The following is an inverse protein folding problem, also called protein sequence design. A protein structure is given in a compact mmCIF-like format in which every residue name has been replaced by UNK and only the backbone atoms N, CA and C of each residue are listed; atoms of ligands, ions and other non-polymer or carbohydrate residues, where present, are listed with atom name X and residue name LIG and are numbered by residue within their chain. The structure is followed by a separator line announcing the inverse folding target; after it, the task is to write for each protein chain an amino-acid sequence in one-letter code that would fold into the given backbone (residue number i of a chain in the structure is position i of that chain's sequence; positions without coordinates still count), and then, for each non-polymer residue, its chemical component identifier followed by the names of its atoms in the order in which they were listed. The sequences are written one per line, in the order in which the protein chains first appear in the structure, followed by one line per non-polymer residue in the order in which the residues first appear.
data_IF_870050380373
#
_entry.id   IF_870050380373
#
_cell.length_a   1.000
_cell.length_b   1.000
_cell.length_c   1.000
_cell.angle_alpha   90.00
_cell.angle_beta   90.00
_cell.angle_gamma   90.00
#
_symmetry.space_group_name_H-M   'P 1'
#
loop_
_entity.id
_entity.type
_entity.pdbx_description
1 polymer ?
#
# COMPACT_ATOMS: atom_id res chain seq x y z
N UNK A 1 -24.51 -17.85 -26.77
CA UNK A 1 -23.64 -18.17 -24.68
C UNK A 1 -23.25 -19.37 -25.19
N UNK A 2 -21.68 -19.66 -25.13
CA UNK A 2 -21.03 -20.79 -25.86
C UNK A 2 -21.26 -21.92 -24.42
N UNK A 3 -22.04 -23.42 -24.86
CA UNK A 3 -22.30 -24.44 -23.90
C UNK A 3 -21.16 -24.86 -23.28
N UNK A 4 -19.76 -24.60 -23.37
CA UNK A 4 -19.13 -25.17 -22.12
C UNK A 4 -18.80 -24.34 -21.27
N UNK A 5 -19.55 -23.24 -20.60
CA UNK A 5 -19.70 -22.42 -20.02
C UNK A 5 -20.73 -23.61 -19.17
N UNK A 6 -21.77 -23.91 -19.32
CA UNK A 6 -22.84 -24.81 -18.79
C UNK A 6 -22.71 -25.99 -18.45
N UNK A 7 -21.20 -26.91 -18.96
CA UNK A 7 -20.86 -27.93 -18.32
C UNK A 7 -20.22 -27.99 -17.01
N UNK A 8 -19.53 -27.15 -16.70
CA UNK A 8 -18.35 -26.48 -15.60
C UNK A 8 -19.37 -26.83 -14.53
N UNK A 9 -20.60 -26.14 -14.04
CA UNK A 9 -21.42 -25.87 -13.44
C UNK A 9 -22.35 -27.39 -12.59
N UNK A 10 -22.45 -28.02 -13.46
CA UNK A 10 -23.28 -29.14 -13.87
C UNK A 10 -22.10 -30.55 -12.90
N UNK A 11 -21.25 -30.80 -13.05
CA UNK A 11 -20.21 -31.98 -12.50
C UNK A 11 -20.00 -31.28 -11.38
N UNK A 12 -20.08 -30.22 -10.17
CA UNK A 12 -19.77 -30.56 -8.70
C UNK A 12 -20.70 -30.90 -7.56
N UNK A 13 -22.01 -31.52 -7.84
CA UNK A 13 -22.76 -32.01 -6.91
C UNK A 13 -23.00 -33.41 -7.55
N UNK A 14 -22.14 -34.36 -6.31
CA UNK A 14 -22.50 -35.67 -6.11
C UNK A 14 -21.07 -36.44 -5.78
N UNK A 15 -20.81 -36.41 -4.29
CA UNK A 15 -19.95 -37.55 -3.60
C UNK A 15 -19.96 -37.76 -2.13
N UNK A 16 -21.20 -37.85 -1.92
CA UNK A 16 -21.11 -38.72 -0.78
C UNK A 16 -20.70 -40.14 -0.27
N UNK A 17 -19.27 -39.80 0.12
CA UNK A 17 -18.78 -41.25 0.53
C UNK A 17 -18.99 -40.91 1.57
N UNK A 18 -19.82 -42.80 1.85
CA UNK A 18 -20.48 -43.59 3.40
C UNK A 18 -19.07 -43.95 3.58
N UNK A 19 -18.57 -43.31 4.86
CA UNK A 19 -17.50 -44.45 6.10
C UNK A 19 -17.14 -45.09 6.66
N UNK A 20 -17.81 -46.58 6.83
CA UNK A 20 -18.31 -47.53 7.98
C UNK A 20 -16.67 -47.36 8.78
N UNK A 21 -17.28 -47.12 10.25
CA UNK A 21 -16.61 -47.46 11.40
C UNK A 21 -15.67 -48.78 11.07
N UNK A 22 -14.13 -48.92 11.33
CA UNK A 22 -13.73 -49.85 11.15
C UNK A 22 -12.34 -49.63 12.74
N UNK A 23 -12.71 -49.50 13.99
CA UNK A 23 -11.52 -49.31 15.12
C UNK A 23 -10.46 -50.00 14.85
N UNK A 24 -9.05 -48.78 14.45
CA UNK A 24 -7.97 -49.43 15.12
C UNK A 24 -7.44 -48.14 15.65
N UNK A 25 -6.88 -48.34 16.79
CA UNK A 25 -6.05 -47.38 17.55
C UNK A 25 -4.65 -47.82 16.76
N UNK A 26 -4.00 -46.49 16.00
CA UNK A 26 -2.90 -46.57 15.52
C UNK A 26 -2.48 -44.89 16.07
N UNK A 27 -1.73 -44.91 17.26
CA UNK A 27 -1.06 -43.44 17.68
C UNK A 27 -0.24 -42.87 16.11
N UNK A 28 -0.74 -41.93 15.47
CA UNK A 28 0.24 -41.30 14.46
C UNK A 28 1.10 -40.40 15.52
N UNK A 29 2.27 -40.23 15.09
CA UNK A 29 3.18 -39.02 16.17
C UNK A 29 2.47 -37.56 15.31
N UNK A 30 1.59 -36.71 16.05
CA UNK A 30 1.72 -35.40 15.40
C UNK A 30 2.83 -34.85 15.29
N UNK A 31 3.05 -34.91 14.14
CA UNK A 31 4.47 -34.12 13.53
C UNK A 31 4.01 -32.42 14.25
N UNK A 32 4.88 -32.35 14.72
CA UNK A 32 4.73 -30.44 15.32
C UNK A 32 5.43 -29.92 14.23
N UNK A 33 5.11 -29.20 13.02
CA UNK A 33 5.52 -28.53 12.58
C UNK A 33 5.72 -27.38 13.26
N UNK A 34 6.58 -27.18 13.81
CA UNK A 34 7.19 -25.87 14.53
C UNK A 34 6.93 -24.92 13.57
N UNK A 35 5.43 -24.00 14.02
CA UNK A 35 5.80 -22.74 13.35
C UNK A 35 6.90 -22.02 14.16
N UNK A 36 7.49 -22.02 13.24
CA UNK A 36 8.93 -20.87 13.20
C UNK A 36 8.27 -19.99 12.48
N UNK A 37 7.06 -19.06 13.20
CA UNK A 37 6.87 -18.11 12.39
C UNK A 37 8.12 -17.64 13.26
N UNK A 38 9.01 -16.47 11.92
CA UNK A 38 9.74 -15.64 12.37
C UNK A 38 8.91 -14.49 12.91
N UNK A 39 9.21 -14.15 14.12
CA UNK A 39 9.33 -13.19 14.94
C UNK A 39 10.41 -12.32 14.84
N UNK A 40 10.38 -11.90 13.11
CA UNK A 40 11.19 -10.87 12.71
C UNK A 40 10.60 -9.98 12.95
N UNK A 41 10.50 -9.24 13.98
CA UNK A 41 10.70 -8.36 15.05
C UNK A 41 10.15 -7.21 14.45
N UNK A 42 8.64 -7.04 15.46
CA UNK A 42 8.02 -5.80 15.90
C UNK A 42 9.19 -4.89 16.43
N UNK A 43 10.31 -5.47 17.32
CA UNK A 43 10.89 -4.64 18.21
C UNK A 43 12.19 -3.75 17.47
N UNK A 44 12.60 -4.31 16.18
CA UNK A 44 13.71 -3.46 15.52
C UNK A 44 13.01 -2.13 14.60
N UNK A 45 11.09 -1.60 14.69
CA UNK A 45 11.09 -0.73 14.11
C UNK A 45 10.80 0.61 14.93
N UNK A 46 11.06 0.16 16.53
CA UNK A 46 10.88 1.17 17.64
C UNK A 46 11.89 2.18 17.60
N UNK A 47 13.54 1.65 16.91
CA UNK A 47 14.73 2.75 17.24
C UNK A 47 15.33 3.12 15.85
N UNK A 48 14.47 3.51 15.11
CA UNK A 48 15.29 3.98 13.81
C UNK A 48 14.42 5.67 13.55
N UNK A 49 16.11 6.31 13.29
CA UNK A 49 15.97 7.54 13.37
C UNK A 49 14.74 7.91 12.55
N UNK A 50 14.27 8.76 13.10
CA UNK A 50 13.26 9.86 11.76
C UNK A 50 13.55 10.96 11.28
N UNK A 51 12.75 10.82 10.11
CA UNK A 51 13.62 11.97 8.71
C UNK A 51 12.20 12.40 7.85
N UNK A 52 12.04 13.18 8.20
CA UNK A 52 11.20 13.77 7.27
C UNK A 52 11.93 13.55 5.31
N UNK A 53 10.81 12.78 4.56
CA UNK A 53 10.99 13.02 3.50
C UNK A 53 11.48 14.60 2.57
N UNK A 54 12.46 13.98 1.70
CA UNK A 54 12.50 15.45 0.62
C UNK A 54 11.66 15.22 -0.48
N UNK A 55 10.85 16.14 -0.56
CA UNK A 55 9.60 16.09 -1.46
C UNK A 55 10.05 17.09 -2.29
N UNK A 56 10.04 16.61 -4.27
CA UNK A 56 10.59 18.11 -4.78
C UNK A 56 9.54 17.21 -6.07
N UNK A 57 9.15 18.57 -7.32
CA UNK A 57 8.27 18.46 -8.16
C UNK A 57 9.22 18.55 -9.30
N UNK A 58 8.31 17.70 -10.76
CA UNK A 58 9.04 17.71 -11.60
C UNK A 58 9.46 18.89 -12.40
N UNK A 59 10.07 19.25 -12.75
CA UNK A 59 11.52 18.47 -13.38
C UNK A 59 12.11 17.67 -12.31
N UNK A 60 12.76 18.11 -11.35
CA UNK A 60 13.73 17.82 -10.12
C UNK A 60 13.38 16.76 -9.66
N UNK A 61 14.06 16.33 -8.89
CA UNK A 61 14.43 15.15 -8.09
C UNK A 61 15.00 15.18 -6.80
N UNK A 62 14.48 14.14 -5.92
CA UNK A 62 14.83 14.44 -4.49
C UNK A 62 16.27 14.07 -4.75
N UNK A 63 17.38 14.34 -3.57
CA UNK A 63 19.04 14.51 -3.69
C UNK A 63 18.69 13.07 -3.31
N UNK A 64 20.63 12.22 -3.85
CA UNK A 64 20.77 10.73 -3.81
C UNK A 64 20.89 10.58 -2.02
N UNK A 65 20.44 9.60 -1.91
CA UNK A 65 20.60 9.34 -0.58
C UNK A 65 21.97 8.79 0.31
N UNK A 66 22.65 9.40 0.57
CA UNK A 66 23.87 9.01 1.55
C UNK A 66 24.46 8.41 2.41
N UNK A 67 22.97 8.25 3.19
CA UNK A 67 23.37 7.36 4.78
C UNK A 67 23.34 5.63 4.16
N UNK A 68 23.58 4.67 4.91
CA UNK A 68 23.88 3.50 4.77
C UNK A 68 23.30 2.85 5.70
N UNK A 69 21.98 3.09 6.87
CA UNK A 69 21.15 2.70 7.43
C UNK A 69 19.57 3.08 7.16
N UNK A 70 18.92 2.22 7.66
CA UNK A 70 17.28 2.46 7.54
C UNK A 70 17.40 3.48 8.06
N UNK A 71 15.69 4.20 8.36
CA UNK A 71 15.30 5.24 8.95
C UNK A 71 13.99 4.97 8.82
N UNK A 72 13.10 5.55 9.96
CA UNK A 72 11.46 5.67 9.69
C UNK A 72 11.18 7.15 8.92
N UNK A 73 11.19 7.04 7.29
CA UNK A 73 10.89 8.40 6.71
C UNK A 73 9.06 8.53 6.42
N UNK A 74 9.46 9.71 7.13
CA UNK A 74 7.89 10.45 7.14
C UNK A 74 7.73 11.27 5.90
N UNK A 75 6.53 10.77 5.20
CA UNK A 75 6.02 11.83 3.83
C UNK A 75 4.79 11.86 3.89
N UNK A 76 4.78 13.46 3.77
CA UNK A 76 3.81 14.35 4.30
C UNK A 76 3.36 14.84 2.97
N UNK A 77 2.13 14.39 2.94
CA UNK A 77 1.02 14.70 1.20
C UNK A 77 -0.36 15.24 2.11
N UNK A 78 -0.58 16.28 1.47
CA UNK A 78 -2.08 16.74 0.71
C UNK A 78 -2.69 16.62 0.10
N UNK A 79 -3.66 16.38 0.16
CA UNK A 79 -4.87 16.38 -1.08
C UNK A 79 -5.67 17.60 -1.46
N UNK A 80 -5.55 18.34 -2.76
CA UNK A 80 -6.42 19.61 -2.83
C UNK A 80 -7.31 19.01 -3.94
N UNK A 81 -8.21 20.03 -4.42
CA UNK A 81 -9.01 19.69 -5.19
C UNK A 81 -8.72 21.07 -5.57
N UNK A 82 -7.99 21.67 -6.69
CA UNK A 82 -8.19 23.15 -6.89
C UNK A 82 -8.17 23.18 -8.57
N UNK A 83 -8.77 24.58 -9.34
CA UNK A 83 -8.76 24.65 -10.20
C UNK A 83 -7.22 25.36 -10.98
N UNK A 84 -6.68 24.76 -12.16
CA UNK A 84 -5.62 24.92 -12.57
C UNK A 84 -6.01 24.94 -13.98
N UNK A 85 -4.77 25.43 -15.06
CA UNK A 85 -4.97 25.93 -16.50
C UNK A 85 -4.51 24.24 -17.06
N UNK A 86 -5.39 23.55 -17.82
CA UNK A 86 -5.44 22.09 -18.61
C UNK A 86 -4.28 22.82 -19.92
N UNK A 87 -4.62 23.64 -20.17
CA UNK A 87 -3.85 24.53 -21.25
C UNK A 87 -4.53 25.93 -21.44
N UNK A 88 -3.72 26.45 -22.77
CA UNK A 88 -4.58 27.54 -23.36
C UNK A 88 -6.01 28.04 -23.23
N UNK A 89 -6.47 28.73 -22.24
CA UNK A 89 -7.57 29.07 -22.45
C UNK A 89 -8.81 28.32 -21.62
N UNK A 90 -7.88 27.21 -21.35
CA UNK A 90 -8.90 26.20 -20.42
C UNK A 90 -8.43 25.76 -19.18
N UNK A 91 -9.84 26.00 -18.09
CA UNK A 91 -9.47 25.34 -16.94
C UNK A 91 -10.27 24.19 -16.51
N UNK A 92 -9.42 23.37 -15.49
CA UNK A 92 -9.74 22.22 -14.94
C UNK A 92 -9.90 21.81 -13.76
N UNK A 93 -10.44 21.11 -12.67
CA UNK A 93 -10.48 21.15 -11.38
C UNK A 93 -9.93 19.89 -11.61
N UNK A 94 -8.54 20.22 -11.03
CA UNK A 94 -7.76 18.40 -10.12
C UNK A 94 -7.51 18.35 -9.36
N UNK A 95 -7.22 17.55 -8.87
CA UNK A 95 -7.20 16.26 -7.90
C UNK A 95 -5.64 15.96 -7.77
N UNK A 96 -4.90 16.98 -7.05
CA UNK A 96 -3.47 17.24 -6.60
C UNK A 96 -2.93 16.90 -5.56
N UNK A 97 -1.65 16.50 -5.18
CA UNK A 97 -0.75 16.31 -4.08
C UNK A 97 -0.13 17.29 -3.96
N UNK A 98 -0.24 17.79 -2.85
CA UNK A 98 1.09 19.33 -2.63
C UNK A 98 0.61 20.22 -3.81
N UNK A 99 -0.73 20.36 -4.12
CA UNK A 99 -0.90 21.71 -4.94
C UNK A 99 -0.31 21.04 -6.51
N UNK A 100 -0.05 20.08 -7.30
CA UNK A 100 0.53 19.79 -7.87
C UNK A 100 0.10 18.17 -8.88
N UNK A 101 0.31 18.76 -10.57
CA UNK A 101 0.77 17.15 -11.06
C UNK A 101 1.43 17.73 -12.08
N UNK A 102 2.50 16.44 -12.47
CA UNK A 102 2.36 15.68 -11.48
C UNK A 102 2.48 15.39 -9.71
N UNK A 103 2.32 14.59 -9.21
CA UNK A 103 2.75 15.11 -7.75
C UNK A 103 3.58 14.39 -7.45
N UNK A 104 4.44 15.07 -6.19
CA UNK A 104 5.80 14.88 -5.91
C UNK A 104 6.43 13.75 -5.70
N UNK A 105 7.78 14.09 -6.21
CA UNK A 105 8.82 12.52 -6.39
C UNK A 105 9.05 12.34 -4.81
N UNK A 106 9.23 11.15 -4.13
CA UNK A 106 9.87 10.97 -2.95
C UNK A 106 10.98 10.00 -3.51
N UNK A 107 11.76 9.73 -2.76
CA UNK A 107 12.92 9.08 -2.77
C UNK A 107 13.05 8.76 -1.12
N UNK A 108 13.49 7.00 -1.01
CA UNK A 108 13.24 6.31 -0.19
C UNK A 108 14.37 5.73 -0.23
N UNK A 109 15.41 4.89 0.90
CA UNK A 109 16.38 3.77 0.66
C UNK A 109 15.52 2.73 1.12
N UNK A 110 16.19 1.32 -0.05
CA UNK A 110 15.55 -0.14 0.52
C UNK A 110 15.87 -0.27 2.07
N UNK A 111 14.58 -0.77 2.94
CA UNK A 111 14.91 -1.50 4.40
C UNK A 111 14.39 -0.03 5.50
N UNK A 112 13.94 0.91 4.56
CA UNK A 112 13.41 2.31 5.54
C UNK A 112 11.54 2.04 5.60
N UNK A 113 11.50 2.82 6.78
CA UNK A 113 10.17 1.88 6.89
C UNK A 113 9.76 3.41 7.27
N UNK A 114 8.89 3.18 5.90
CA UNK A 114 8.34 4.48 4.99
C UNK A 114 7.03 4.85 6.09
N UNK A 115 6.35 6.34 6.88
CA UNK A 115 5.00 6.63 7.10
C UNK A 115 4.36 7.73 6.16
N UNK A 116 3.21 7.13 5.69
CA UNK A 116 2.46 8.19 4.92
C UNK A 116 1.23 8.75 6.07
N UNK A 117 1.65 10.02 5.79
CA UNK A 117 0.44 10.85 6.03
C UNK A 117 -0.07 11.70 5.09
N UNK A 118 -1.30 11.37 5.16
CA UNK A 118 -1.83 12.04 3.67
C UNK A 118 -2.96 12.97 4.97
N UNK A 119 -3.20 14.36 4.45
CA UNK A 119 -3.92 15.24 5.09
C UNK A 119 -5.23 15.29 3.25
N UNK A 120 -6.08 15.70 3.70
CA UNK A 120 -7.33 16.10 2.80
C UNK A 120 -7.62 17.75 3.40
N UNK A 121 -7.52 18.59 2.39
CA UNK A 121 -8.08 19.93 2.53
C UNK A 121 -9.42 20.16 2.69
N UNK A 122 -9.64 21.18 3.55
CA UNK A 122 -11.19 21.18 4.31
C UNK A 122 -12.01 21.86 2.80
N UNK A 123 -11.06 22.29 1.85
CA UNK A 123 -11.94 22.79 0.40
C UNK A 123 -12.18 21.56 -0.57
N UNK A 124 -11.80 20.17 -0.27
CA UNK A 124 -12.12 18.89 -1.07
C UNK A 124 -13.46 18.58 -0.48
N UNK A 125 -13.77 18.34 -2.05
CA UNK A 125 -14.78 17.50 -1.88
C UNK A 125 -15.48 16.33 -2.09
N UNK A 126 -14.25 15.54 -2.18
CA UNK A 126 -14.16 13.76 -1.88
C UNK A 126 -13.02 13.33 -1.36
N UNK A 127 -13.48 11.86 -0.42
CA UNK A 127 -12.41 11.93 0.28
C UNK A 127 -11.15 11.21 -0.77
N UNK A 128 -9.94 10.93 -0.50
CA UNK A 128 -8.82 10.83 -0.98
C UNK A 128 -8.42 9.73 -0.04
N UNK A 129 -7.51 8.97 -1.30
CA UNK A 129 -6.34 7.99 -0.68
C UNK A 129 -5.03 7.88 -1.63
N UNK A 130 -4.41 6.79 -1.18
CA UNK A 130 -2.99 6.46 -1.92
C UNK A 130 -2.64 5.28 -1.84
N UNK A 131 -2.78 4.62 -3.73
CA UNK A 131 -2.10 3.55 -3.43
C UNK A 131 -0.50 3.98 -3.76
N UNK A 132 0.16 3.45 -2.92
CA UNK A 132 1.89 3.20 -3.68
C UNK A 132 1.79 1.33 -4.25
N UNK A 133 2.41 1.47 -5.01
CA UNK A 133 2.68 0.50 -5.99
C UNK A 133 4.23 -0.13 -5.30
N UNK A 134 4.91 0.46 -4.35
CA UNK A 134 6.43 0.65 -3.87
C UNK A 134 5.68 -0.42 -2.55
N UNK A 135 4.36 -0.39 -1.91
CA UNK A 135 4.11 -0.91 -0.55
C UNK A 135 3.37 -2.28 -0.80
N UNK A 136 3.91 -3.48 -0.02
CA UNK A 136 3.42 -4.47 0.01
C UNK A 136 2.44 -4.60 0.93
N UNK A 137 1.53 -4.21 0.55
CA UNK A 137 0.33 -3.85 1.69
C UNK A 137 -1.60 -4.03 0.45
N UNK A 138 -2.22 -4.32 0.90
CA UNK A 138 -3.60 -4.26 0.21
C UNK A 138 -3.76 -3.45 -0.54
N UNK A 139 -3.48 -3.07 -1.91
CA UNK A 139 -4.59 -2.10 -2.68
C UNK A 139 -3.32 -1.09 -2.35
N UNK A 140 -1.77 -1.19 -2.06
CA UNK A 140 -0.61 -0.68 -1.93
C UNK A 140 -0.95 0.95 -0.61
N UNK A 141 -1.86 0.53 0.15
CA UNK A 141 -2.14 1.35 1.23
C UNK A 141 -3.22 1.96 1.33
N UNK A 142 -4.14 1.77 -0.22
CA UNK A 142 -5.39 2.67 -0.45
C UNK A 142 -6.62 2.68 0.20
N UNK A 143 -6.77 1.80 0.85
CA UNK A 143 -8.13 1.51 1.86
C UNK A 143 -7.60 2.33 3.51
N UNK A 144 -6.20 2.22 4.12
CA UNK A 144 -5.56 2.57 5.23
C UNK A 144 -5.82 3.71 5.03
N UNK A 145 -5.31 4.66 3.80
CA UNK A 145 -4.87 6.07 3.87
C UNK A 145 -6.74 6.81 3.09
N UNK A 146 -7.64 6.25 2.84
CA UNK A 146 -8.90 6.86 2.63
C UNK A 146 -8.86 8.19 3.61
N UNK A 147 -9.02 8.79 3.64
CA UNK A 147 -8.87 10.25 4.29
C UNK A 147 -9.99 11.45 4.19
N UNK A 148 -11.47 11.47 4.58
CA UNK A 148 -12.13 12.23 4.21
C UNK A 148 -11.75 13.79 4.24
N UNK A 149 -12.57 14.74 3.81
CA UNK A 149 -11.59 16.45 3.98
C UNK A 149 -11.79 16.53 5.54
N UNK A 150 -10.46 17.75 5.82
CA UNK A 150 -10.28 17.73 7.44
C UNK A 150 -9.56 16.89 7.79
N UNK A 151 -9.46 15.67 6.92
CA UNK A 151 -9.04 13.95 7.91
C UNK A 151 -7.58 14.31 7.49
N UNK A 152 -6.48 13.42 8.53
CA UNK A 152 -5.42 13.23 8.04
C UNK A 152 -5.62 11.49 8.88
N UNK A 153 -4.83 10.84 7.85
CA UNK A 153 -4.69 9.66 7.69
C UNK A 153 -3.55 8.55 8.04
N UNK A 154 -3.19 7.98 8.33
CA UNK A 154 -1.57 7.79 8.41
C UNK A 154 -1.41 5.86 8.46
N UNK A 155 -0.27 5.69 7.40
CA UNK A 155 -0.16 4.41 6.97
C UNK A 155 1.38 3.65 6.93
N UNK A 156 1.90 2.62 6.93
CA UNK A 156 2.99 2.88 7.37
C UNK A 156 3.61 1.47 6.34
N UNK A 157 4.65 0.93 5.57
CA UNK A 157 4.93 -0.20 4.90
C UNK A 157 6.54 0.40 4.98
N UNK A 158 7.14 -1.14 4.38
CA UNK A 158 8.91 -1.24 4.68
C UNK A 158 8.85 -1.05 3.18
N UNK A 159 9.85 -0.06 2.92
CA UNK A 159 10.59 -0.35 0.79
C UNK A 159 11.51 -1.37 1.13
N UNK A 160 10.89 -2.23 0.34
CA UNK A 160 11.33 -3.81 0.24
C UNK A 160 12.70 -4.24 -1.08
N UNK A 161 12.34 -3.19 -1.83
CA UNK A 161 13.42 -3.11 -3.11
C UNK A 161 13.54 -2.09 -3.69
N UNK A 162 14.36 -2.22 -4.84
CA UNK A 162 14.95 -0.41 -5.18
C UNK A 162 14.05 -0.61 -6.65
N UNK A 163 13.53 0.58 -7.10
CA UNK A 163 12.98 0.45 -8.56
C UNK A 163 12.72 1.88 -8.26
N UNK A 164 11.63 2.29 -9.39
CA UNK A 164 10.85 3.52 -9.58
C UNK A 164 9.33 2.61 -9.84
N UNK A 165 8.59 3.03 -9.21
CA UNK A 165 7.21 2.62 -8.37
C UNK A 165 6.36 4.30 -8.49
N UNK A 166 5.22 4.16 -9.11
CA UNK A 166 4.02 5.09 -9.32
C UNK A 166 3.21 5.13 -7.90
N UNK A 167 3.07 5.96 -7.53
CA UNK A 167 1.41 6.24 -6.49
C UNK A 167 0.82 6.96 -6.88
N UNK A 168 -0.28 6.85 -6.51
CA UNK A 168 -1.48 7.82 -7.56
C UNK A 168 -3.29 7.50 -6.27
N UNK A 169 -3.97 8.09 -6.41
CA UNK A 169 -5.37 8.29 -5.81
C UNK A 169 -6.07 8.01 -6.34
#
# INVERSE_FOLDING_TARGET
MNEQRRDFFRNSALGLATITLGAGFGLIPSAQAEEKASNVTATAVENLPEIEAELTLAPNVPKPIERNYPAKVVVKLTALEQIMDLMDGVQFKFWTLNGSVPAPFIRVREGDMVEVQLSNSASSMMPHSLDFHAAPVPMGGAMASETPPTRTSTFQFRALRSGIYLYHC
#
